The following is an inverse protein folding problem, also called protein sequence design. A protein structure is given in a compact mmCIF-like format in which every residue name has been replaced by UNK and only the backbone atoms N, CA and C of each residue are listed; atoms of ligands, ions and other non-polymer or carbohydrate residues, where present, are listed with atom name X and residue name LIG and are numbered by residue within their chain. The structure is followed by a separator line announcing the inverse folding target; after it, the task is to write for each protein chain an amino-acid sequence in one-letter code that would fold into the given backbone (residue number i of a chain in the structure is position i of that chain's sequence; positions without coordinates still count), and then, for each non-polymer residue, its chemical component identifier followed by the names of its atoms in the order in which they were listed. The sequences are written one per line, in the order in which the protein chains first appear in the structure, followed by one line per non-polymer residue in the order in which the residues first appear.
data_IF_503983318226
#
_entry.id   IF_503983318226
#
_cell.length_a   1.000
_cell.length_b   1.000
_cell.length_c   1.000
_cell.angle_alpha   90.00
_cell.angle_beta   90.00
_cell.angle_gamma   90.00
#
_symmetry.space_group_name_H-M   'P 1'
#
loop_
_entity.id
_entity.type
_entity.pdbx_description
1 polymer ?
#
# COMPACT_ATOMS: atom_id res chain seq x y z
N UNK A 1 4.21 -4.85 -27.38
CA UNK A 1 4.33 -3.85 -25.87
C UNK A 1 2.66 -3.94 -25.37
N UNK A 2 1.98 -3.95 -26.02
CA UNK A 2 0.28 -3.84 -25.85
C UNK A 2 -0.01 -5.23 -26.04
N UNK A 3 0.16 -6.31 -26.78
CA UNK A 3 -0.34 -7.73 -26.48
C UNK A 3 0.32 -8.44 -25.65
N UNK A 4 1.34 -7.56 -24.77
CA UNK A 4 2.15 -8.19 -23.31
C UNK A 4 1.42 -8.11 -22.22
N UNK A 5 0.60 -7.04 -22.59
CA UNK A 5 -0.15 -6.31 -21.17
C UNK A 5 -1.45 -7.16 -21.40
N UNK A 6 -1.98 -7.24 -22.85
CA UNK A 6 -3.74 -8.41 -22.92
C UNK A 6 -2.66 -9.47 -22.18
N UNK A 7 -2.16 -10.03 -22.35
CA UNK A 7 -1.73 -11.66 -21.38
C UNK A 7 -1.98 -12.15 -20.26
N UNK A 8 -1.77 -10.28 -19.63
CA UNK A 8 -0.89 -10.72 -18.02
C UNK A 8 -2.39 -10.39 -17.23
N UNK A 9 -3.37 -9.66 -17.98
CA UNK A 9 -4.71 -9.34 -17.66
C UNK A 9 -5.69 -10.70 -17.83
N UNK A 10 -5.56 -11.04 -18.99
CA UNK A 10 -6.81 -12.10 -19.12
C UNK A 10 -5.80 -13.65 -17.92
N UNK A 11 -4.33 -12.96 -17.31
CA UNK A 11 -4.58 -14.64 -16.58
C UNK A 11 -5.31 -14.72 -14.69
N UNK A 12 -5.57 -13.11 -14.68
CA UNK A 12 -6.35 -12.90 -13.74
C UNK A 12 -7.56 -12.52 -13.23
N UNK A 13 -8.91 -13.92 -13.17
CA UNK A 13 -10.35 -13.51 -14.00
C UNK A 13 -11.07 -12.83 -13.08
N UNK A 14 -10.41 -11.51 -12.07
CA UNK A 14 -10.95 -10.34 -11.70
C UNK A 14 -11.04 -9.23 -13.10
N UNK A 15 -9.88 -9.31 -13.71
CA UNK A 15 -10.17 -8.03 -14.81
C UNK A 15 -10.86 -8.21 -16.00
N UNK A 16 -11.23 -9.00 -16.13
CA UNK A 16 -11.97 -9.63 -17.44
C UNK A 16 -13.53 -8.95 -17.47
N UNK A 17 -14.08 -8.60 -16.00
CA UNK A 17 -15.47 -8.05 -16.32
C UNK A 17 -16.12 -6.82 -16.35
N UNK A 18 -15.12 -6.15 -16.58
CA UNK A 18 -15.11 -4.64 -15.90
C UNK A 18 -14.82 -3.87 -17.14
N UNK A 19 -16.03 -3.66 -17.57
CA UNK A 19 -16.30 -2.33 -19.03
C UNK A 19 -15.44 -1.09 -19.01
N UNK A 20 -14.93 -1.18 -19.99
CA UNK A 20 -13.95 -0.42 -20.82
C UNK A 20 -13.77 1.21 -20.37
N UNK A 21 -15.00 1.43 -20.00
CA UNK A 21 -14.53 2.98 -19.30
C UNK A 21 -14.05 2.57 -17.75
N UNK A 22 -14.15 1.59 -17.00
CA UNK A 22 -13.23 1.49 -15.84
C UNK A 22 -11.64 1.18 -16.04
N UNK A 23 -10.55 0.81 -17.07
CA UNK A 23 -9.43 0.60 -17.65
C UNK A 23 -8.79 1.37 -17.17
N UNK A 24 -8.82 2.75 -17.53
CA UNK A 24 -8.11 4.04 -16.97
C UNK A 24 -8.50 4.10 -15.37
N UNK A 25 -9.39 3.81 -15.15
CA UNK A 25 -9.52 4.61 -13.23
C UNK A 25 -8.81 3.76 -12.62
N UNK A 26 -8.71 2.62 -12.73
CA UNK A 26 -8.34 1.58 -12.10
C UNK A 26 -6.77 1.57 -11.76
N UNK A 27 -5.51 1.79 -12.81
CA UNK A 27 -4.37 2.02 -12.69
C UNK A 27 -4.33 3.40 -12.36
N UNK A 28 -5.24 4.74 -12.37
CA UNK A 28 -4.56 5.88 -11.45
C UNK A 28 -5.18 5.67 -10.48
N UNK A 29 -6.33 4.99 -9.55
CA UNK A 29 -6.28 4.40 -8.49
C UNK A 29 -5.15 4.07 -7.53
N UNK A 30 -4.55 3.04 -8.32
CA UNK A 30 -3.29 1.85 -7.78
C UNK A 30 -2.39 3.02 -8.07
N UNK A 31 -2.14 4.10 -8.64
CA UNK A 31 -0.95 5.23 -8.80
C UNK A 31 -0.91 6.00 -7.42
N UNK A 32 -2.17 6.52 -7.21
CA UNK A 32 -2.49 7.15 -5.98
C UNK A 32 -2.30 6.46 -4.79
N UNK A 33 -2.63 5.17 -4.87
CA UNK A 33 -2.63 4.47 -3.21
C UNK A 33 -1.04 4.10 -2.92
N UNK A 34 -0.48 3.45 -3.82
CA UNK A 34 1.04 3.30 -4.30
C UNK A 34 1.49 5.02 -3.80
N UNK A 35 1.46 6.10 -4.03
CA UNK A 35 2.11 7.24 -3.77
C UNK A 35 1.61 7.85 -2.26
N UNK A 36 0.31 7.53 -2.01
CA UNK A 36 -0.07 7.63 -0.60
C UNK A 36 0.43 6.98 0.40
N UNK A 37 0.87 5.38 0.27
CA UNK A 37 1.66 4.72 0.75
C UNK A 37 3.11 4.89 1.07
N UNK A 38 3.92 4.76 -0.21
CA UNK A 38 4.94 5.41 -0.47
C UNK A 38 5.22 6.81 0.56
N UNK A 39 4.99 8.02 0.27
CA UNK A 39 4.79 9.13 1.29
C UNK A 39 4.57 8.59 2.63
N UNK A 40 3.78 7.84 2.91
CA UNK A 40 3.86 7.89 4.23
C UNK A 40 4.63 7.17 5.71
N UNK A 41 5.36 5.87 4.04
CA UNK A 41 6.34 5.33 4.27
C UNK A 41 7.52 5.95 4.57
N UNK A 42 7.61 6.83 3.79
CA UNK A 42 9.03 7.81 3.61
C UNK A 42 9.26 8.67 5.19
N UNK A 43 8.09 9.31 5.56
CA UNK A 43 8.20 10.23 6.48
C UNK A 43 7.91 9.15 7.93
N UNK A 44 7.63 8.26 8.18
CA UNK A 44 7.12 7.28 9.27
C UNK A 44 8.84 6.98 9.49
N UNK A 45 9.78 6.42 8.09
CA UNK A 45 11.04 6.00 8.56
C UNK A 45 12.30 7.11 8.55
N UNK A 46 11.97 8.50 8.06
CA UNK A 46 12.78 9.43 8.20
C UNK A 46 12.29 9.75 10.11
N UNK A 47 11.31 10.11 9.94
CA UNK A 47 11.01 10.14 11.74
C UNK A 47 11.33 9.26 12.13
N UNK A 48 11.08 7.71 12.26
CA UNK A 48 12.09 6.87 13.01
C UNK A 48 13.81 6.53 13.07
N UNK A 49 14.32 7.42 11.93
CA UNK A 49 15.63 7.15 11.59
C UNK A 49 15.90 5.79 10.83
N UNK A 50 14.74 4.95 10.52
CA UNK A 50 15.63 3.86 9.89
C UNK A 50 16.47 4.00 8.44
N UNK A 51 17.28 3.09 8.49
CA UNK A 51 18.10 2.97 7.88
C UNK A 51 18.39 1.62 6.80
N UNK A 52 18.22 1.31 5.75
CA UNK A 52 18.64 2.73 4.21
C UNK A 52 16.77 3.09 4.15
N UNK A 53 16.50 4.01 3.89
CA UNK A 53 15.68 4.82 3.29
C UNK A 53 14.51 3.76 2.43
N UNK A 54 15.15 4.21 1.24
CA UNK A 54 14.58 3.72 0.06
C UNK A 54 13.96 2.75 0.02
N UNK A 55 14.79 1.41 0.63
CA UNK A 55 14.47 -0.11 1.10
C UNK A 55 13.55 -0.09 1.80
N UNK A 56 13.18 0.49 2.82
CA UNK A 56 12.08 1.18 3.67
C UNK A 56 10.36 1.02 3.04
N UNK A 57 10.95 2.14 2.20
CA UNK A 57 9.97 2.70 1.44
C UNK A 57 9.59 2.04 0.54
N UNK A 58 10.39 1.10 -0.68
CA UNK A 58 10.08 0.51 -1.25
C UNK A 58 9.49 -0.98 -1.13
N UNK A 59 9.71 -1.66 0.18
CA UNK A 59 9.00 -2.18 1.25
C UNK A 59 7.68 -2.25 1.39
N UNK A 60 7.19 -0.53 1.71
CA UNK A 60 5.78 -0.33 2.35
C UNK A 60 5.10 -0.26 0.96
N UNK A 61 5.96 0.56 -0.42
CA UNK A 61 5.04 0.22 -1.64
C UNK A 61 4.42 -0.77 -1.89
N UNK A 62 5.37 -1.98 -2.34
CA UNK A 62 4.98 -3.03 -2.72
C UNK A 62 4.23 -3.95 -1.69
N UNK A 63 4.45 -3.82 -0.44
CA UNK A 63 3.90 -4.54 0.62
C UNK A 63 3.26 -3.46 1.93
N UNK A 64 2.42 -2.72 1.49
CA UNK A 64 1.72 -1.75 2.25
C UNK A 64 1.47 -2.58 3.67
N UNK A 65 1.02 -3.05 4.29
CA UNK A 65 1.00 -3.76 5.62
C UNK A 65 2.12 -3.79 6.39
N UNK A 66 3.27 -3.59 5.79
CA UNK A 66 4.90 -3.38 6.61
C UNK A 66 4.94 -2.07 7.32
N UNK A 67 3.88 -1.32 6.56
CA UNK A 67 4.03 0.12 6.84
C UNK A 67 3.29 0.21 8.37
N UNK A 68 2.68 -0.70 9.02
CA UNK A 68 2.19 -0.89 10.31
C UNK A 68 3.09 -1.11 11.34
N UNK A 69 3.42 -2.58 10.62
CA UNK A 69 4.73 -2.74 11.67
C UNK A 69 5.55 -2.03 11.63
N UNK A 70 5.91 -1.06 10.97
CA UNK A 70 6.93 -0.12 10.64
C UNK A 70 6.64 0.96 11.71
N UNK A 71 5.44 1.31 12.06
CA UNK A 71 4.46 1.93 13.10
C UNK A 71 4.79 1.61 14.75
N UNK A 72 4.72 -0.07 14.26
CA UNK A 72 4.26 -0.37 15.93
C UNK A 72 6.29 -0.36 16.37
N UNK A 73 6.71 -0.44 15.58
CA UNK A 73 8.77 -1.22 15.79
C UNK A 73 9.26 0.05 16.12
N UNK A 74 9.85 -0.11 17.69
CA UNK A 74 10.61 0.75 18.39
C UNK A 74 11.70 1.70 17.27
N UNK A 75 11.26 3.01 17.53
CA UNK A 75 12.49 3.78 16.79
C UNK A 75 13.94 3.38 16.98
N UNK A 76 14.42 3.37 15.57
CA UNK A 76 15.92 3.11 15.96
C UNK A 76 16.68 4.52 16.77
N UNK A 77 16.19 5.16 17.34
CA UNK A 77 16.35 6.68 18.08
C UNK A 77 15.54 6.86 19.09
N UNK A 78 15.83 7.85 19.87
CA UNK A 78 15.04 8.45 20.78
C UNK A 78 13.91 9.65 19.80
N UNK A 79 12.58 8.91 19.73
CA UNK A 79 11.72 9.52 18.85
C UNK A 79 11.30 10.63 20.03
N UNK A 80 11.51 11.63 19.40
CA UNK A 80 11.35 13.23 19.69
C UNK A 80 9.86 14.04 18.99
N UNK A 81 9.02 13.34 18.24
CA UNK A 81 7.95 13.77 17.66
C UNK A 81 6.81 12.94 17.24
N UNK A 82 5.34 13.26 17.15
CA UNK A 82 4.50 12.25 17.38
C UNK A 82 4.41 11.98 15.23
N UNK A 83 3.51 11.56 15.33
CA UNK A 83 3.20 10.97 13.57
C UNK A 83 2.37 12.03 13.30
N UNK A 84 2.90 12.27 11.82
CA UNK A 84 1.94 13.49 11.23
C UNK A 84 0.99 12.93 10.51
N UNK A 85 -0.31 13.97 10.30
CA UNK A 85 -1.79 13.66 9.73
C UNK A 85 -1.26 12.77 8.24
N UNK A 86 -0.14 12.85 7.31
CA UNK A 86 0.08 12.08 6.06
C UNK A 86 0.21 10.34 7.02
N UNK A 87 1.12 10.09 7.57
CA UNK A 87 1.48 8.90 8.22
C UNK A 87 0.34 8.37 8.69
N UNK A 88 -0.74 9.20 9.39
CA UNK A 88 -1.93 8.42 9.86
C UNK A 88 -2.80 8.41 8.91
N UNK A 89 -2.97 9.21 8.02
CA UNK A 89 -3.54 8.60 6.44
C UNK A 89 -3.10 7.66 5.79
N UNK A 90 -1.99 7.35 5.33
CA UNK A 90 -0.95 6.39 5.24
C UNK A 90 -1.60 5.09 5.86
N UNK A 91 -1.62 4.43 7.45
CA UNK A 91 -1.76 3.63 7.98
C UNK A 91 -2.97 3.36 8.17
N UNK A 92 -4.00 4.31 8.10
CA UNK A 92 -5.80 4.21 7.99
C UNK A 92 -5.92 3.40 6.70
N UNK A 93 -5.42 3.75 5.32
CA UNK A 93 -5.62 3.23 4.59
C UNK A 93 -5.20 1.73 4.39
N UNK A 94 -3.75 1.46 5.04
CA UNK A 94 -3.36 0.17 5.23
C UNK A 94 -4.32 -0.73 5.87
N UNK A 95 -4.40 -0.06 7.36
CA UNK A 95 -5.15 -0.91 8.26
C UNK A 95 -6.73 -1.39 7.29
N UNK A 96 -7.20 -0.48 6.81
CA UNK A 96 -8.85 -0.31 6.09
C UNK A 96 -8.48 -1.42 4.85
N UNK A 97 -7.22 -1.39 4.14
CA UNK A 97 -7.13 -2.78 3.09
C UNK A 97 -6.77 -3.94 3.93
N UNK A 98 -6.11 -4.11 5.06
CA UNK A 98 -6.08 -5.42 5.73
C UNK A 98 -7.15 -5.75 6.00
N UNK A 99 -7.97 -5.47 6.70
CA UNK A 99 -9.26 -5.65 7.33
C UNK A 99 -10.38 -6.18 6.24
N UNK A 100 -10.74 -5.17 4.95
CA UNK A 100 -11.46 -5.53 3.71
C UNK A 100 -11.09 -6.71 3.30
N UNK A 101 -9.45 -7.25 3.30
CA UNK A 101 -9.23 -8.08 2.59
C UNK A 101 -9.74 -9.76 3.60
N UNK A 102 -9.59 -9.32 4.98
CA UNK A 102 -10.29 -10.41 6.24
C UNK A 102 -11.14 -10.47 5.89
N UNK A 103 -12.22 -9.22 6.31
CA UNK A 103 -13.39 -9.82 5.76
C UNK A 103 -13.95 -10.31 4.36
N UNK A 104 -13.27 -9.95 3.30
CA UNK A 104 -13.50 -11.06 2.03
C UNK A 104 -13.22 -12.67 1.90
N UNK A 105 -11.97 -12.71 3.19
CA UNK A 105 -11.55 -14.05 2.63
C UNK A 105 -12.88 -14.97 3.73
N UNK A 106 -12.68 -14.26 4.96
CA UNK A 106 -13.76 -14.91 5.78
C UNK A 106 -15.23 -15.22 4.87
N UNK A 107 -15.83 -13.93 4.62
CA UNK A 107 -17.31 -14.22 3.83
C UNK A 107 -17.04 -15.26 2.82
N UNK A 108 -15.54 -15.74 1.87
CA UNK A 108 -15.77 -17.00 0.73
C UNK A 108 -15.71 -18.08 1.56
N UNK A 109 -14.81 -18.28 2.53
CA UNK A 109 -14.66 -19.85 3.35
C UNK A 109 -15.85 -20.29 4.10
N UNK A 110 -16.61 -19.29 4.95
CA UNK A 110 -17.31 -19.51 5.56
C UNK A 110 -18.72 -19.55 4.61
#
# INVERSE_FOLDING_TARGET
MKAYLDSIFKYFPIFSDVNDEFTATFPIVTLVFVGIIALSAYICVSRKRFGPIFSWVFMCAVFWPWLIVLELYPSANKEKTLPTVIEQIGLAIAIISVLGGIVFLFNRYL
#
